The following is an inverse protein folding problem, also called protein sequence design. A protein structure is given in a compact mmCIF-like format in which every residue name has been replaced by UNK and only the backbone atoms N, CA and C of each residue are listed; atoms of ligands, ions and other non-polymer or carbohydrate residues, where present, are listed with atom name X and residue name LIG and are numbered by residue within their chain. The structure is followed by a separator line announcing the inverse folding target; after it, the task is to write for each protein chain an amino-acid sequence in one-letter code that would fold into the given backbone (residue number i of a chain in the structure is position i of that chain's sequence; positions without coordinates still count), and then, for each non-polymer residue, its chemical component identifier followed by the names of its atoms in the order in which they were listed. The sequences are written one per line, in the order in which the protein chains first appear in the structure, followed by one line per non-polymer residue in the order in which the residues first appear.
data_IF_781165589519
#
_entry.id   IF_781165589519
#
_cell.length_a   1.000
_cell.length_b   1.000
_cell.length_c   1.000
_cell.angle_alpha   90.00
_cell.angle_beta   90.00
_cell.angle_gamma   90.00
#
_symmetry.space_group_name_H-M   'P 1'
#
loop_
_entity.id
_entity.type
_entity.pdbx_description
1 polymer ?
#
# COMPACT_ATOMS: atom_id res chain seq x y z
N UNK A 1 -28.73 18.09 63.20
CA UNK A 1 -29.27 17.69 62.18
C UNK A 1 -29.03 18.53 61.31
N UNK A 2 -29.08 19.84 60.99
CA UNK A 2 -28.24 20.92 60.00
C UNK A 2 -26.97 20.23 59.70
N UNK A 3 -25.86 20.00 60.14
CA UNK A 3 -24.83 19.90 59.74
C UNK A 3 -24.20 18.65 59.42
N UNK A 4 -25.06 18.08 59.11
CA UNK A 4 -24.90 16.61 58.41
C UNK A 4 -25.22 17.02 57.17
N UNK A 5 -26.51 17.50 56.94
CA UNK A 5 -27.28 17.70 55.20
C UNK A 5 -26.14 18.69 54.75
N UNK A 6 -25.41 19.17 55.24
CA UNK A 6 -24.85 20.43 54.16
C UNK A 6 -23.32 20.00 54.13
N UNK A 7 -23.08 18.76 54.72
CA UNK A 7 -21.53 18.18 54.31
C UNK A 7 -22.49 16.72 53.35
N UNK A 8 -23.08 16.21 52.80
CA UNK A 8 -23.76 15.45 51.45
C UNK A 8 -23.57 16.55 50.25
N UNK A 9 -24.63 17.81 50.45
CA UNK A 9 -24.08 18.41 49.57
C UNK A 9 -22.73 19.00 49.03
N UNK A 10 -22.00 19.40 49.82
CA UNK A 10 -20.57 19.97 49.92
C UNK A 10 -20.06 18.39 49.00
N UNK A 11 -20.07 17.25 49.38
CA UNK A 11 -19.93 15.76 48.11
C UNK A 11 -20.54 15.48 47.45
N UNK A 12 -21.65 16.14 47.35
CA UNK A 12 -22.22 15.83 45.91
C UNK A 12 -22.07 17.55 44.83
N UNK A 13 -21.68 18.40 45.26
CA UNK A 13 -21.15 19.22 44.23
C UNK A 13 -19.58 19.10 44.07
N UNK A 14 -18.58 18.36 44.93
CA UNK A 14 -17.00 17.86 44.39
C UNK A 14 -17.60 16.68 43.27
N UNK A 15 -18.18 15.93 43.74
CA UNK A 15 -18.31 15.06 42.88
C UNK A 15 -18.49 15.39 41.23
N UNK A 16 -19.46 16.36 41.51
CA UNK A 16 -20.21 16.46 40.05
C UNK A 16 -18.94 17.69 39.21
N UNK A 17 -18.62 18.30 39.93
CA UNK A 17 -17.30 19.18 39.89
C UNK A 17 -15.90 17.87 38.56
N UNK A 18 -15.98 17.42 39.44
CA UNK A 18 -14.79 16.32 39.26
C UNK A 18 -15.15 15.16 37.81
N UNK A 19 -16.69 15.40 37.72
CA UNK A 19 -17.58 14.71 36.22
C UNK A 19 -17.24 15.88 34.90
N UNK A 20 -17.07 16.86 35.69
CA UNK A 20 -16.96 18.05 34.15
C UNK A 20 -15.49 17.93 34.11
N UNK A 21 -14.66 17.84 34.48
CA UNK A 21 -12.96 17.92 34.27
C UNK A 21 -12.62 16.86 33.18
N UNK A 22 -13.54 15.40 33.13
CA UNK A 22 -13.34 14.32 32.47
C UNK A 22 -13.66 14.46 30.94
N UNK A 23 -14.27 15.84 30.64
CA UNK A 23 -14.95 16.39 29.08
C UNK A 23 -13.87 16.63 28.11
N UNK A 24 -12.55 16.80 28.86
CA UNK A 24 -11.26 17.28 28.21
C UNK A 24 -10.25 16.36 27.45
N UNK A 25 -10.16 15.03 27.80
CA UNK A 25 -9.57 14.54 27.05
C UNK A 25 -9.23 14.81 25.70
N UNK A 26 -7.92 14.74 24.98
CA UNK A 26 -7.49 14.64 24.00
C UNK A 26 -7.94 13.78 23.13
N UNK A 27 -9.12 13.13 22.33
CA UNK A 27 -9.18 11.66 21.10
C UNK A 27 -7.96 11.89 20.64
N UNK A 28 -8.09 10.79 20.05
CA UNK A 28 -7.66 10.71 18.59
C UNK A 28 -8.16 11.13 17.29
N UNK A 29 -7.43 12.32 16.96
CA UNK A 29 -7.75 12.66 15.80
C UNK A 29 -7.65 12.15 14.83
N UNK A 30 -9.02 11.56 14.59
CA UNK A 30 -9.60 10.75 13.55
C UNK A 30 -9.42 11.30 12.37
N UNK A 31 -9.76 13.01 12.28
CA UNK A 31 -10.07 13.18 11.18
C UNK A 31 -8.62 13.59 10.52
N UNK A 32 -7.65 14.01 11.28
CA UNK A 32 -6.17 14.28 10.50
C UNK A 32 -5.69 12.44 9.62
N UNK A 33 -5.77 11.33 10.70
CA UNK A 33 -5.36 10.04 10.65
C UNK A 33 -6.32 10.01 9.09
N UNK A 34 -7.34 10.26 8.82
CA UNK A 34 -8.40 10.30 7.63
C UNK A 34 -7.70 10.64 6.50
N UNK A 35 -7.54 12.03 6.72
CA UNK A 35 -6.61 13.13 5.60
C UNK A 35 -5.49 12.90 5.39
N UNK A 36 -4.88 12.49 6.18
CA UNK A 36 -3.37 11.80 5.80
C UNK A 36 -3.08 10.43 5.32
N UNK A 37 -4.25 9.47 5.34
CA UNK A 37 -4.83 8.12 4.60
C UNK A 37 -5.10 8.40 3.12
N UNK A 38 -5.80 9.73 3.19
CA UNK A 38 -6.63 9.72 1.59
C UNK A 38 -5.59 10.72 0.65
N UNK A 39 -4.50 11.22 1.37
CA UNK A 39 -3.07 11.88 0.82
C UNK A 39 -2.33 11.14 0.34
N UNK A 40 -1.98 10.35 1.45
CA UNK A 40 -0.55 9.16 0.92
C UNK A 40 -1.18 7.74 -0.19
N UNK A 41 -2.23 7.85 0.17
CA UNK A 41 -3.14 6.81 -1.02
C UNK A 41 -3.62 7.82 -2.05
N UNK A 42 -3.55 8.65 -2.42
CA UNK A 42 -3.60 9.79 -3.52
C UNK A 42 -3.06 9.28 -4.85
N UNK A 43 -3.84 9.97 -5.94
CA UNK A 43 -3.17 9.66 -7.42
C UNK A 43 -1.74 10.75 -7.08
N UNK A 44 -2.02 11.96 -6.37
CA UNK A 44 -0.85 12.64 -6.26
C UNK A 44 0.44 12.06 -5.92
N UNK A 45 0.60 10.97 -4.85
CA UNK A 45 1.41 10.41 -4.10
C UNK A 45 1.83 9.14 -4.70
N UNK A 46 1.16 8.28 -5.89
CA UNK A 46 1.10 7.69 -6.47
C UNK A 46 1.25 6.26 -5.80
N UNK A 47 0.01 6.10 -4.74
CA UNK A 47 -0.25 5.20 -3.70
C UNK A 47 1.64 4.68 -2.73
N UNK A 48 2.19 5.88 -2.46
CA UNK A 48 3.93 5.09 -2.34
C UNK A 48 4.50 4.27 -3.34
N UNK A 49 4.18 4.02 -4.66
CA UNK A 49 4.38 2.89 -5.87
C UNK A 49 6.06 3.67 -5.79
N UNK A 50 6.79 2.79 -6.35
CA UNK A 50 7.86 2.63 -6.62
C UNK A 50 8.12 3.87 -8.37
N UNK A 51 7.16 3.92 -8.85
CA UNK A 51 6.85 4.31 -10.26
C UNK A 51 6.47 5.68 -9.54
N UNK A 52 6.92 6.62 -10.54
CA UNK A 52 6.46 8.12 -10.89
C UNK A 52 6.77 8.95 -9.20
N UNK A 53 7.89 8.66 -8.90
CA UNK A 53 8.61 9.15 -7.49
C UNK A 53 7.46 8.83 -6.08
N UNK A 54 6.35 7.61 -6.24
CA UNK A 54 5.49 8.00 -5.39
C UNK A 54 5.97 7.91 -3.77
N UNK A 55 6.73 7.04 -3.40
CA UNK A 55 7.73 6.90 -2.52
C UNK A 55 8.52 8.04 -2.04
N UNK A 56 9.29 8.52 -2.44
CA UNK A 56 9.80 10.00 -2.88
C UNK A 56 9.00 10.94 -1.67
N UNK A 57 7.45 11.39 -3.06
CA UNK A 57 6.95 12.37 -2.38
C UNK A 57 6.40 12.04 -1.14
N UNK A 58 5.62 10.57 -0.79
CA UNK A 58 5.35 10.16 0.61
C UNK A 58 6.25 10.39 1.26
N UNK A 59 7.57 9.90 1.52
CA UNK A 59 8.72 10.74 2.38
C UNK A 59 8.94 11.99 2.34
N UNK A 60 9.20 13.20 1.68
CA UNK A 60 8.50 14.34 1.67
C UNK A 60 7.84 14.72 2.77
N UNK A 61 6.59 14.35 2.67
CA UNK A 61 5.30 14.65 2.98
C UNK A 61 5.26 14.12 4.36
N UNK A 62 5.70 13.05 4.79
CA UNK A 62 6.05 12.86 5.78
C UNK A 62 7.08 13.00 7.01
N UNK A 63 8.07 13.56 6.17
CA UNK A 63 9.38 14.33 6.84
C UNK A 63 8.47 16.39 6.92
N UNK A 64 7.86 16.59 6.35
CA UNK A 64 7.07 17.85 6.56
C UNK A 64 6.18 17.72 7.57
N UNK A 65 5.16 16.70 7.85
CA UNK A 65 4.38 16.47 9.22
C UNK A 65 5.13 16.24 10.05
N UNK A 66 6.59 15.45 10.29
CA UNK A 66 7.21 15.66 11.77
C UNK A 66 7.72 17.13 11.82
N UNK A 67 8.58 17.92 10.60
CA UNK A 67 8.83 19.13 10.82
C UNK A 67 7.50 20.19 12.16
N UNK A 68 6.27 20.05 11.36
CA UNK A 68 5.50 20.06 11.28
C UNK A 68 4.81 20.37 13.10
N UNK A 69 4.65 19.00 13.64
CA UNK A 69 4.93 18.59 14.65
C UNK A 69 5.95 18.68 15.80
N UNK A 70 6.88 19.21 15.38
CA UNK A 70 8.46 20.32 15.95
C UNK A 70 8.69 18.98 16.23
N UNK A 71 8.96 17.75 15.89
CA UNK A 71 10.09 16.74 16.18
C UNK A 71 11.55 17.28 16.07
N UNK A 72 12.37 16.49 16.49
CA UNK A 72 14.19 16.51 15.71
C UNK A 72 14.28 15.58 15.04
N UNK A 73 14.96 15.58 14.18
CA UNK A 73 15.40 14.47 13.64
C UNK A 73 16.41 13.52 14.08
N UNK A 74 16.59 12.25 14.10
CA UNK A 74 16.79 11.13 14.38
C UNK A 74 18.55 11.50 14.92
N UNK A 75 19.07 11.81 13.81
CA UNK A 75 20.50 12.19 13.02
C UNK A 75 21.07 12.95 13.58
N UNK A 76 20.03 14.47 14.31
CA UNK A 76 20.88 15.61 14.03
C UNK A 76 20.38 16.74 12.64
N UNK A 77 20.59 15.97 11.62
CA UNK A 77 20.39 16.53 9.93
C UNK A 77 19.29 16.60 9.72
N UNK A 78 19.04 15.44 8.69
CA UNK A 78 17.45 15.48 7.82
C UNK A 78 17.03 14.41 8.90
N UNK A 79 15.35 14.48 8.50
CA UNK A 79 13.87 13.09 8.81
C UNK A 79 14.66 12.06 8.14
N UNK A 80 14.58 12.25 7.12
CA UNK A 80 15.40 11.11 5.96
C UNK A 80 16.96 10.18 6.05
N UNK A 81 16.69 9.24 6.28
CA UNK A 81 17.71 8.28 6.06
C UNK A 81 17.86 7.62 5.09
N UNK A 82 18.18 7.67 4.00
CA UNK A 82 18.56 7.87 2.16
C UNK A 82 19.51 6.32 2.32
N UNK A 83 18.68 5.14 1.07
CA UNK A 83 19.30 4.00 1.09
C UNK A 83 19.03 3.47 -0.28
N UNK A 84 19.85 2.82 -1.07
CA UNK A 84 19.18 1.58 -2.42
C UNK A 84 19.33 0.82 -2.33
N UNK A 85 18.48 0.04 -3.40
CA UNK A 85 18.43 -1.34 -3.60
C UNK A 85 17.68 -1.71 -4.67
N UNK A 86 18.31 -2.60 -5.46
CA UNK A 86 17.25 -2.70 -6.66
C UNK A 86 16.23 -3.13 -6.66
N UNK A 87 15.19 -2.70 -7.73
CA UNK A 87 13.67 -2.90 -7.62
C UNK A 87 13.29 -3.30 -9.08
N UNK A 88 12.90 -4.56 -9.45
CA UNK A 88 11.77 -4.54 -10.73
C UNK A 88 10.46 -3.67 -10.75
N UNK A 89 10.17 -3.10 -11.28
CA UNK A 89 9.45 -2.06 -11.39
C UNK A 89 8.42 -2.27 -13.09
N UNK A 90 6.76 -1.91 -13.15
CA UNK A 90 5.79 -1.89 -13.92
C UNK A 90 5.56 -0.27 -14.19
N UNK A 91 6.29 0.35 -15.11
CA UNK A 91 5.84 1.78 -15.00
C UNK A 91 5.08 2.15 -16.49
N UNK A 92 4.35 0.90 -17.74
CA UNK A 92 4.31 1.34 -19.26
C UNK A 92 3.40 0.06 -18.71
N UNK A 93 3.10 -0.38 -20.21
CA UNK A 93 2.05 -1.21 -20.50
C UNK A 93 2.01 -2.34 -19.60
N UNK A 94 0.33 -2.57 -19.40
CA UNK A 94 -0.21 -3.65 -18.05
C UNK A 94 -1.86 -3.90 -19.00
N UNK A 95 -1.12 -4.33 -19.93
CA UNK A 95 -2.57 -5.30 -21.25
C UNK A 95 -2.77 -6.60 -21.25
N UNK A 96 -3.88 -7.10 -20.43
CA UNK A 96 -4.22 -8.56 -20.52
C UNK A 96 -5.50 -8.71 -20.89
N UNK A 97 -5.68 -10.07 -21.71
CA UNK A 97 -7.41 -10.02 -22.12
C UNK A 97 -6.72 -11.59 -21.38
N UNK A 98 -7.56 -11.87 -21.24
CA UNK A 98 -8.57 -13.65 -20.98
C UNK A 98 -9.64 -14.12 -21.34
N UNK A 99 -9.74 -15.05 -22.85
CA UNK A 99 -10.29 -15.44 -23.30
C UNK A 99 -11.49 -14.58 -24.12
N UNK A 100 -10.67 -13.40 -24.86
CA UNK A 100 -10.89 -12.18 -25.20
C UNK A 100 -11.53 -10.98 -24.19
N UNK A 101 -11.79 -11.25 -22.97
CA UNK A 101 -12.20 -10.36 -21.96
C UNK A 101 -10.80 -9.59 -21.94
N UNK A 102 -11.19 -8.23 -21.47
CA UNK A 102 -9.94 -7.28 -21.07
C UNK A 102 -9.75 -7.03 -19.54
N UNK A 103 -9.04 -7.41 -18.91
CA UNK A 103 -8.92 -6.73 -17.44
C UNK A 103 -8.29 -5.97 -16.91
N UNK A 104 -8.72 -5.21 -15.98
CA UNK A 104 -8.30 -4.21 -15.52
C UNK A 104 -6.72 -4.13 -14.49
N UNK A 105 -5.78 -3.96 -14.55
CA UNK A 105 -4.55 -3.98 -13.60
C UNK A 105 -5.06 -3.35 -12.16
N UNK A 106 -4.80 -3.95 -11.37
CA UNK A 106 -4.89 -3.20 -9.75
C UNK A 106 -5.81 -3.83 -9.37
N UNK A 107 -7.29 -4.12 -10.46
CA UNK A 107 -8.67 -4.46 -9.52
C UNK A 107 -8.61 -6.17 -10.08
N UNK A 108 -8.91 -6.49 -11.35
CA UNK A 108 -8.86 -8.18 -11.99
C UNK A 108 -7.64 -8.49 -11.73
N UNK A 109 -6.45 -8.12 -11.97
CA UNK A 109 -5.19 -8.83 -12.17
C UNK A 109 -4.28 -7.99 -11.58
N UNK A 110 -2.86 -8.45 -10.65
CA UNK A 110 -1.37 -7.92 -11.07
C UNK A 110 -0.65 -9.01 -11.32
N UNK A 111 0.43 -8.25 -11.73
CA UNK A 111 1.85 -9.12 -12.07
C UNK A 111 2.62 -9.40 -11.08
N UNK A 112 3.03 -10.47 -10.91
CA UNK A 112 3.91 -10.95 -9.69
C UNK A 112 5.14 -10.45 -9.95
N UNK A 113 5.67 -9.11 -8.66
CA UNK A 113 7.06 -8.46 -8.84
C UNK A 113 7.97 -8.68 -9.39
N UNK A 114 8.78 -10.18 -9.53
CA UNK A 114 9.74 -10.53 -9.72
C UNK A 114 9.64 -11.17 -11.34
N UNK A 115 8.12 -10.96 -11.90
CA UNK A 115 7.81 -11.19 -13.34
C UNK A 115 8.78 -10.14 -14.33
N UNK A 116 9.16 -10.83 -15.51
CA UNK A 116 9.80 -10.16 -16.94
C UNK A 116 8.57 -9.68 -17.49
N UNK A 117 8.66 -8.66 -17.95
CA UNK A 117 8.34 -8.32 -19.15
C UNK A 117 7.50 -9.27 -20.48
N UNK A 118 6.34 -8.97 -20.63
CA UNK A 118 6.06 -10.20 -21.89
C UNK A 118 5.24 -9.55 -23.21
N UNK A 119 5.19 -9.81 -24.08
CA UNK A 119 3.80 -9.56 -25.20
C UNK A 119 3.60 -10.90 -26.06
N UNK A 120 2.46 -11.26 -25.62
CA UNK A 120 2.48 -12.32 -26.39
C UNK A 120 1.09 -13.20 -26.80
N UNK A 121 0.39 -13.58 -27.76
CA UNK A 121 -0.77 -14.64 -27.38
C UNK A 121 -1.10 -15.90 -27.30
N UNK A 122 -1.08 -16.56 -26.45
CA UNK A 122 -0.91 -18.36 -26.56
C UNK A 122 -2.65 -18.81 -25.87
N UNK A 123 -2.70 -20.05 -25.54
CA UNK A 123 -3.38 -21.10 -25.45
C UNK A 123 -2.90 -21.32 -23.60
N UNK A 124 -4.19 -21.40 -22.93
CA UNK A 124 -3.38 -21.88 -21.60
C UNK A 124 -4.18 -23.05 -21.41
N UNK A 125 -3.55 -24.23 -20.69
CA UNK A 125 -3.37 -25.20 -20.13
C UNK A 125 -3.43 -25.35 -18.59
N UNK A 126 -4.72 -25.96 -18.31
CA UNK A 126 -4.68 -25.91 -16.34
C UNK A 126 -3.72 -27.43 -16.24
N UNK A 127 -2.60 -26.43 -15.17
CA UNK A 127 -1.78 -27.74 -14.84
C UNK A 127 -2.04 -28.13 -13.14
N UNK A 128 -3.00 -27.21 -12.32
CA UNK A 128 -3.62 -27.23 -10.78
C UNK A 128 -5.04 -26.80 -10.96
N UNK A 129 -5.68 -26.61 -9.92
CA UNK A 129 -7.14 -26.14 -9.95
C UNK A 129 -6.97 -24.54 -9.60
N UNK A 130 -5.85 -24.14 -9.94
CA UNK A 130 -6.15 -22.41 -9.63
C UNK A 130 -5.08 -21.81 -10.77
N UNK A 131 -3.66 -22.66 -11.13
CA UNK A 131 -2.75 -22.70 -12.25
C UNK A 131 -2.41 -22.84 -13.31
N UNK A 132 -2.76 -21.80 -14.24
CA UNK A 132 -2.87 -22.28 -15.85
C UNK A 132 -1.14 -21.83 -16.35
N UNK A 133 -0.89 -22.58 -17.24
CA UNK A 133 0.09 -22.89 -17.82
C UNK A 133 0.40 -21.86 -19.47
N UNK A 134 1.04 -21.19 -19.98
CA UNK A 134 0.76 -20.75 -21.33
C UNK A 134 1.72 -21.91 -22.23
N UNK A 135 1.07 -22.36 -23.51
CA UNK A 135 1.63 -23.74 -24.18
C UNK A 135 3.26 -23.48 -24.16
N UNK A 136 3.58 -21.99 -24.55
CA UNK A 136 5.31 -21.85 -24.78
C UNK A 136 5.87 -21.74 -23.00
N UNK A 137 5.33 -21.99 -22.30
CA UNK A 137 6.24 -21.95 -20.91
C UNK A 137 6.07 -20.91 -19.91
N UNK A 138 6.09 -19.99 -21.02
CA UNK A 138 6.51 -18.30 -20.31
C UNK A 138 5.72 -17.56 -19.25
N UNK A 139 4.31 -17.89 -19.17
CA UNK A 139 3.41 -17.31 -18.94
C UNK A 139 2.70 -18.15 -17.75
N UNK A 140 2.91 -17.66 -16.43
CA UNK A 140 1.73 -18.46 -15.49
C UNK A 140 1.03 -17.51 -15.12
N UNK A 141 -0.45 -18.07 -15.18
CA UNK A 141 -1.61 -17.31 -14.77
C UNK A 141 -2.26 -17.97 -13.18
N UNK A 142 -2.09 -17.55 -12.55
CA UNK A 142 -2.73 -17.92 -10.47
C UNK A 142 -4.28 -17.04 -10.64
N UNK A 143 -5.34 -18.10 -10.16
CA UNK A 143 -6.33 -17.51 -9.48
C UNK A 143 -6.43 -17.34 -8.20
N UNK A 144 -6.48 -15.77 -7.83
CA UNK A 144 -6.39 -15.72 -6.12
C UNK A 144 -7.76 -15.51 -6.04
N UNK A 145 -8.55 -15.61 -4.99
CA UNK A 145 -9.81 -14.68 -3.69
C UNK A 145 -9.33 -13.07 -3.67
N UNK A 146 -7.75 -12.99 -3.32
CA UNK A 146 -7.18 -11.51 -3.01
C UNK A 146 -6.13 -11.20 -4.13
N UNK A 147 -6.24 -10.01 -4.46
CA UNK A 147 -4.93 -9.62 -5.11
C UNK A 147 -3.94 -8.72 -3.51
N UNK A 148 -2.95 -9.61 -3.84
CA UNK A 148 -1.72 -8.60 -2.54
C UNK A 148 -0.43 -8.45 -3.31
N UNK A 149 -0.34 -6.93 -3.47
CA UNK A 149 0.77 -6.82 -4.10
C UNK A 149 2.15 -6.49 -2.94
N UNK A 150 3.56 -6.57 -3.76
CA UNK A 150 4.70 -7.18 -3.45
C UNK A 150 5.55 -6.06 -4.03
N UNK A 151 6.83 -6.35 -3.30
CA UNK A 151 8.09 -5.67 -4.41
C UNK A 151 8.82 -6.73 -4.30
N UNK A 152 9.63 -6.94 -5.35
CA UNK A 152 10.99 -7.67 -5.81
C UNK A 152 12.13 -6.90 -5.95
N UNK A 153 13.63 -7.47 -5.61
CA UNK A 153 14.81 -7.21 -5.91
C UNK A 153 15.36 -7.86 -7.37
N UNK A 154 14.91 -8.83 -7.54
CA UNK A 154 15.26 -9.47 -8.86
C UNK A 154 14.22 -9.69 -9.71
N UNK A 155 14.29 -9.76 -11.21
CA UNK A 155 13.55 -10.58 -12.45
C UNK A 155 13.72 -11.94 -12.84
N UNK A 156 12.26 -12.81 -12.88
CA UNK A 156 12.25 -14.10 -13.50
C UNK A 156 12.59 -14.12 -14.92
N UNK A 157 12.82 -15.06 -15.35
CA UNK A 157 12.64 -15.55 -16.59
C UNK A 157 11.75 -16.13 -16.96
N UNK A 158 10.39 -15.82 -16.40
CA UNK A 158 9.24 -15.98 -16.92
C UNK A 158 8.20 -15.00 -16.43
N UNK A 159 7.30 -14.78 -16.90
CA UNK A 159 6.08 -14.03 -16.17
C UNK A 159 4.98 -14.97 -15.33
N UNK A 160 4.53 -13.98 -14.31
CA UNK A 160 3.57 -15.03 -13.45
C UNK A 160 2.57 -13.56 -12.86
N UNK A 161 1.33 -13.91 -13.43
CA UNK A 161 -0.17 -13.15 -13.48
C UNK A 161 -1.16 -13.80 -12.32
N UNK A 162 -1.10 -12.64 -10.82
CA UNK A 162 -2.56 -13.52 -10.43
C UNK A 162 -3.69 -12.81 -10.78
N UNK A 163 -4.60 -13.36 -10.91
CA UNK A 163 -6.12 -12.68 -11.77
C UNK A 163 -7.04 -13.24 -10.38
N UNK A 164 -7.87 -12.19 -9.96
CA UNK A 164 -8.92 -12.31 -9.26
C UNK A 164 -9.87 -13.71 -9.15
N UNK A 165 -10.67 -14.32 -8.90
CA UNK A 165 -11.51 -15.22 -9.43
C UNK A 165 -12.36 -15.15 -10.01
N UNK A 166 -12.94 -13.18 -9.21
CA UNK A 166 -14.47 -12.93 -9.35
C UNK A 166 -14.33 -12.04 -10.70
N UNK A 167 -13.10 -12.02 -10.96
CA UNK A 167 -13.11 -11.37 -12.67
C UNK A 167 -13.47 -11.66 -13.62
N UNK A 168 -13.09 -13.57 -13.62
CA UNK A 168 -13.93 -14.05 -14.71
C UNK A 168 -14.73 -15.14 -14.52
N UNK A 169 -15.77 -15.41 -15.52
CA UNK A 169 -16.97 -15.71 -15.30
C UNK A 169 -16.63 -17.55 -15.93
N UNK A 170 -15.44 -17.82 -16.91
CA UNK A 170 -15.49 -19.11 -17.68
C UNK A 170 -13.78 -19.04 -17.00
N UNK A 171 -13.61 -20.90 -17.73
CA UNK A 171 -12.48 -21.09 -17.59
C UNK A 171 -11.43 -20.62 -18.37
N UNK A 172 -10.07 -19.91 -18.06
CA UNK A 172 -8.88 -19.79 -18.69
C UNK A 172 -8.83 -20.61 -20.41
N UNK A 173 -8.64 -20.31 -21.81
CA UNK A 173 -7.99 -21.03 -22.71
C UNK A 173 -7.41 -20.66 -23.01
N UNK A 174 -7.48 -18.97 -23.26
CA UNK A 174 -6.33 -18.04 -24.06
C UNK A 174 -6.16 -16.81 -23.41
N UNK A 175 -4.86 -16.45 -23.46
CA UNK A 175 -4.29 -15.36 -23.03
C UNK A 175 -3.56 -14.02 -23.98
N UNK A 176 -4.26 -13.05 -24.01
CA UNK A 176 -3.34 -11.98 -25.06
C UNK A 176 -2.74 -10.91 -23.78
N UNK A 177 -1.33 -11.05 -23.61
CA UNK A 177 -0.59 -10.23 -22.48
C UNK A 177 0.23 -9.30 -23.08
N UNK A 178 0.38 -8.04 -22.97
CA UNK A 178 1.46 -7.12 -22.95
C UNK A 178 1.71 -6.29 -21.73
N UNK A 179 2.77 -6.88 -21.00
CA UNK A 179 3.61 -6.37 -20.01
C UNK A 179 4.71 -5.72 -20.36
N UNK A 180 4.75 -4.98 -20.05
CA UNK A 180 6.21 -4.02 -20.04
C UNK A 180 6.89 -4.07 -17.93
N UNK A 181 8.03 -4.55 -18.18
CA UNK A 181 8.87 -4.50 -17.03
C UNK A 181 10.18 -3.20 -17.08
N UNK A 182 10.64 -2.48 -16.28
CA UNK A 182 11.71 -1.84 -16.14
C UNK A 182 12.65 -2.45 -14.81
N UNK A 183 14.10 -3.31 -14.69
CA UNK A 183 14.55 -3.34 -13.13
C UNK A 183 15.67 -1.92 -13.38
N UNK A 184 15.43 -1.29 -11.97
CA UNK A 184 16.08 -0.46 -11.27
C UNK A 184 16.93 -0.83 -10.79
N UNK A 185 18.62 -0.84 -10.97
CA UNK A 185 19.22 -1.13 -10.12
C UNK A 185 20.01 -0.76 -8.69
N UNK A 186 19.20 0.50 -8.68
CA UNK A 186 19.80 1.49 -7.36
C UNK A 186 18.48 2.45 -7.43
N UNK A 187 17.30 1.88 -7.50
CA UNK A 187 16.38 2.83 -6.76
C UNK A 187 16.53 3.19 -5.58
N UNK A 188 16.54 4.58 -4.92
CA UNK A 188 16.54 5.20 -4.60
C UNK A 188 15.01 5.16 -3.35
N UNK A 189 15.48 5.27 -2.17
CA UNK A 189 14.61 5.53 -1.00
C UNK A 189 15.17 6.17 0.13
N UNK A 190 13.81 6.57 1.12
CA UNK A 190 14.28 7.15 2.48
C UNK A 190 13.23 6.44 3.48
N UNK A 191 14.05 5.77 4.57
CA UNK A 191 13.20 5.58 6.10
C UNK A 191 13.25 7.66 6.54
N UNK A 192 12.14 7.70 6.73
CA UNK A 192 11.97 8.81 7.77
C UNK A 192 11.45 8.74 9.04
N UNK A 193 12.40 8.96 9.72
CA UNK A 193 12.62 9.14 11.03
C UNK A 193 13.01 10.30 12.00
N UNK A 194 12.45 10.26 13.38
CA UNK A 194 12.67 11.70 14.28
C UNK A 194 12.39 10.80 15.61
N UNK A 195 13.00 12.02 16.52
CA UNK A 195 12.73 11.60 17.96
C UNK A 195 12.00 13.00 18.58
N UNK A 196 11.13 12.57 20.03
CA UNK A 196 10.76 13.07 20.82
C UNK A 196 12.24 13.40 21.81
N UNK A 197 12.09 14.72 22.09
CA UNK A 197 13.26 14.68 23.71
C UNK A 197 12.20 14.08 24.84
N UNK A 198 12.77 13.97 25.49
CA UNK A 198 12.38 13.28 26.82
C UNK A 198 12.67 14.46 27.93
#
# INVERSE_FOLDING_TARGET
MAQSIFCMYRFRILFSFAFFIGFSSFAQDLAYAKKTINTLTSKKYWGRGYTKNGMSKAADFIANEFKNFGLSPLSGGDFKQQFSFPANTFPSKMDLKINGKKLKPGKDFIVHQASKGVKTTDSLVLKDSITYLSKNGHVIVSLAPKLTWSASQKVLDYTIVEVAQKALTATPKSININIENEFVPSFTAANVAAVIKG
#
